data_IF_259227816128
#
_entry.id   IF_259227816128
#
_cell.length_a   1.000
_cell.length_b   1.000
_cell.length_c   1.000
_cell.angle_alpha   90.00
_cell.angle_beta   90.00
_cell.angle_gamma   90.00
#
_symmetry.space_group_name_H-M   'P 1'
#
loop_
_entity.id
_entity.type
_entity.pdbx_description
1 polymer ?
#
# COMPACT_ATOMS: atom_id res chain seq x y z
N UNK A 1 12.26 -20.84 2.17
CA UNK A 1 12.08 -19.62 1.34
C UNK A 1 11.08 -19.01 0.40
N UNK A 2 9.82 -18.79 0.80
CA UNK A 2 8.83 -18.57 -0.10
C UNK A 2 8.88 -17.24 -1.11
N UNK A 3 8.94 -17.16 -2.05
CA UNK A 3 9.26 -16.40 -3.19
C UNK A 3 7.63 -15.88 -3.49
N UNK A 4 7.16 -14.32 -3.89
CA UNK A 4 6.13 -14.46 -4.58
C UNK A 4 6.41 -12.91 -5.62
N UNK A 5 5.78 -13.24 -6.73
CA UNK A 5 6.11 -12.07 -7.85
C UNK A 5 4.94 -10.93 -7.48
N UNK A 6 5.35 -10.40 -7.70
CA UNK A 6 4.54 -9.10 -7.63
C UNK A 6 4.54 -7.74 -8.69
N UNK A 7 3.54 -7.88 -9.85
CA UNK A 7 4.05 -6.59 -10.63
C UNK A 7 4.37 -5.10 -10.27
N UNK A 8 5.54 -4.73 -10.79
CA UNK A 8 6.76 -3.45 -10.02
C UNK A 8 6.15 -2.26 -10.63
N UNK A 9 4.98 -2.54 -12.32
CA UNK A 9 5.27 -1.75 -12.73
C UNK A 9 4.22 -0.70 -12.61
N UNK A 10 5.06 1.24 -12.04
CA UNK A 10 4.73 2.19 -11.80
C UNK A 10 5.02 2.50 -10.13
N UNK A 11 5.28 1.44 -9.41
CA UNK A 11 5.54 1.52 -8.21
C UNK A 11 6.04 2.53 -7.65
N UNK A 12 7.47 2.71 -8.35
CA UNK A 12 8.36 4.18 -8.35
C UNK A 12 7.76 5.86 -8.61
N UNK A 13 6.01 5.55 -9.28
CA UNK A 13 6.16 6.96 -9.65
C UNK A 13 4.70 7.56 -9.04
N UNK A 14 4.06 6.41 -8.98
CA UNK A 14 2.55 6.75 -8.02
C UNK A 14 2.99 7.07 -6.54
N UNK A 15 1.89 8.49 -5.63
CA UNK A 15 1.94 8.56 -4.58
C UNK A 15 1.10 7.25 -3.66
N UNK A 16 2.17 7.13 -2.64
CA UNK A 16 2.26 5.99 -1.19
C UNK A 16 0.63 6.15 -0.74
N UNK A 17 0.20 7.25 -0.76
CA UNK A 17 -0.95 7.92 -0.03
C UNK A 17 -1.67 8.09 -1.19
N UNK A 18 -1.77 8.62 -1.94
CA UNK A 18 -3.17 8.92 -2.79
C UNK A 18 -3.48 9.07 -4.04
N UNK A 19 -2.18 7.63 -4.53
CA UNK A 19 -2.17 7.28 -5.81
C UNK A 19 -2.01 8.28 -7.11
N UNK A 20 -1.90 9.51 -6.96
CA UNK A 20 -1.64 10.48 -7.80
C UNK A 20 -0.40 9.99 -8.40
N UNK A 21 0.00 10.34 -9.81
CA UNK A 21 1.43 10.70 -10.27
C UNK A 21 2.49 11.54 -9.64
N UNK A 22 3.95 10.91 -9.31
CA UNK A 22 5.10 12.06 -8.77
C UNK A 22 5.42 12.72 -9.80
N UNK A 23 5.81 13.85 -9.27
CA UNK A 23 6.76 14.47 -10.08
C UNK A 23 8.01 14.72 -9.41
N UNK A 24 9.61 14.81 -10.16
CA UNK A 24 10.49 14.66 -10.40
C UNK A 24 11.09 16.15 -8.64
N UNK A 25 11.77 15.70 -7.93
CA UNK A 25 12.12 16.81 -6.95
C UNK A 25 13.47 16.88 -6.55
N UNK A 26 14.17 16.73 -7.97
CA UNK A 26 15.72 16.82 -7.81
C UNK A 26 16.60 15.23 -7.79
N UNK A 27 17.63 14.74 -7.40
CA UNK A 27 18.26 13.82 -8.37
C UNK A 27 17.29 12.25 -7.92
N UNK A 28 16.94 12.22 -6.86
CA UNK A 28 16.46 10.80 -6.34
C UNK A 28 14.83 11.12 -5.57
N UNK A 29 14.52 12.73 -5.27
CA UNK A 29 12.89 12.33 -4.59
C UNK A 29 12.30 12.56 -5.40
N UNK A 30 11.18 12.09 -4.85
CA UNK A 30 9.77 12.33 -5.61
C UNK A 30 9.07 13.05 -4.99
N UNK A 31 8.13 14.13 -5.50
CA UNK A 31 7.28 14.97 -4.55
C UNK A 31 5.74 14.72 -4.99
N UNK A 32 4.55 14.82 -4.17
CA UNK A 32 3.32 14.35 -4.45
C UNK A 32 2.65 16.11 -4.17
N UNK A 33 2.06 16.58 -5.59
CA UNK A 33 1.35 18.02 -5.54
C UNK A 33 0.31 18.08 -4.60
N UNK A 34 -0.49 16.62 -4.36
CA UNK A 34 -1.73 16.85 -3.97
C UNK A 34 -1.82 16.64 -2.18
N UNK A 35 -1.06 15.80 -1.76
CA UNK A 35 -0.63 15.57 -0.48
C UNK A 35 0.57 15.90 0.37
N UNK A 36 2.00 16.72 -0.43
CA UNK A 36 2.82 17.01 -0.69
C UNK A 36 3.83 15.89 0.35
N UNK A 37 3.70 14.58 -0.25
CA UNK A 37 4.92 13.98 -0.18
C UNK A 37 5.44 14.22 -0.57
N UNK A 38 7.18 14.25 0.13
CA UNK A 38 8.29 14.23 -0.70
C UNK A 38 9.15 12.91 -0.32
N UNK A 39 9.85 12.29 -0.79
CA UNK A 39 10.58 10.82 -0.42
C UNK A 39 11.51 10.30 -1.97
N UNK A 40 12.43 9.65 -1.14
CA UNK A 40 13.41 8.85 -2.13
C UNK A 40 12.17 7.99 -3.28
N UNK A 41 12.76 7.75 -4.38
CA UNK A 41 12.03 7.03 -5.50
C UNK A 41 11.94 5.57 -4.85
N UNK A 42 13.04 4.79 -4.16
CA UNK A 42 13.14 3.66 -4.45
C UNK A 42 12.55 2.99 -3.00
N UNK A 43 11.92 4.19 -2.00
CA UNK A 43 11.90 3.79 -0.92
C UNK A 43 10.35 3.65 -1.19
N UNK A 44 9.70 4.87 -2.03
CA UNK A 44 7.91 4.68 -2.75
C UNK A 44 7.85 3.59 -3.51
N UNK A 45 8.78 3.15 -4.09
CA UNK A 45 9.08 1.50 -5.00
C UNK A 45 8.58 0.66 -4.17
N UNK A 46 9.74 0.59 -3.09
CA UNK A 46 9.57 -0.86 -2.02
C UNK A 46 8.10 -0.91 -1.13
N UNK A 47 7.94 0.60 -0.77
CA UNK A 47 6.27 0.27 0.25
C UNK A 47 5.37 0.32 -0.70
N UNK A 48 4.81 0.63 -1.96
CA UNK A 48 4.22 0.64 -3.29
C UNK A 48 4.10 -0.98 -3.57
N UNK A 49 5.00 -1.57 -3.74
CA UNK A 49 5.62 -3.27 -4.13
C UNK A 49 4.55 -4.18 -2.83
N UNK A 50 5.31 -3.85 -1.66
CA UNK A 50 4.63 -4.49 -0.64
C UNK A 50 3.34 -4.00 -0.24
N UNK A 51 2.04 -3.05 -0.44
CA UNK A 51 1.09 -2.75 -0.64
C UNK A 51 0.48 -3.27 -1.63
N UNK A 52 1.30 -3.45 -2.87
CA UNK A 52 0.11 -4.68 -3.95
C UNK A 52 0.39 -6.20 -3.26
N UNK A 53 1.43 -6.26 -2.86
CA UNK A 53 1.63 -7.98 -2.10
C UNK A 53 0.63 -8.18 -1.48
N UNK A 54 0.01 -7.04 -0.20
CA UNK A 54 -0.87 -7.20 0.17
C UNK A 54 -1.89 -7.32 -0.27
N UNK A 55 -2.59 -6.43 -1.25
CA UNK A 55 -3.55 -6.41 -1.80
C UNK A 55 -4.40 -7.87 -2.80
N UNK A 56 -2.83 -8.50 -2.86
CA UNK A 56 -2.85 -9.88 -3.86
C UNK A 56 -2.91 -10.75 -3.28
N UNK A 57 -2.13 -10.95 -2.12
CA UNK A 57 -2.30 -11.93 -1.23
C UNK A 57 -3.47 -12.23 -0.35
N UNK A 58 -4.60 -11.14 -0.97
CA UNK A 58 -5.47 -11.20 0.08
C UNK A 58 -5.23 -10.23 1.80
N UNK A 59 -5.17 -9.25 2.04
CA UNK A 59 -4.81 -9.19 3.45
C UNK A 59 -5.24 -10.02 4.16
N UNK A 60 -4.41 -10.62 5.01
CA UNK A 60 -4.99 -11.37 6.00
C UNK A 60 -6.02 -10.86 7.03
N UNK A 61 -6.58 -10.85 6.59
CA UNK A 61 -8.35 -10.65 7.42
C UNK A 61 -8.10 -11.71 8.41
N UNK A 62 -7.80 -11.31 9.52
CA UNK A 62 -7.62 -11.35 11.13
C UNK A 62 -9.72 -12.74 10.84
N UNK A 63 -9.05 -13.67 11.34
CA UNK A 63 -10.87 -14.51 11.08
C UNK A 63 -12.28 -13.17 12.24
N UNK A 64 -13.11 -13.24 11.18
CA UNK A 64 -13.65 -12.33 11.43
C UNK A 64 -14.56 -12.88 13.41
N UNK A 65 -14.46 -12.05 13.76
CA UNK A 65 -14.45 -11.74 15.19
C UNK A 65 -16.19 -12.55 15.37
N UNK A 66 -16.61 -13.82 16.27
CA UNK A 66 -17.53 -14.47 16.16
C UNK A 66 -18.82 -13.30 16.36
N UNK A 67 -19.85 -13.76 16.02
CA UNK A 67 -20.92 -13.43 16.02
C UNK A 67 -21.61 -13.43 17.64
N UNK A 68 -21.97 -11.64 17.99
CA UNK A 68 -22.15 -11.81 19.57
C UNK A 68 -23.63 -12.20 19.31
N UNK A 69 -23.45 -13.38 20.51
CA UNK A 69 -25.17 -14.09 20.50
C UNK A 69 -25.96 -13.17 21.27
N UNK A 70 -26.63 -12.14 20.71
CA UNK A 70 -27.86 -11.46 21.42
C UNK A 70 -28.41 -12.35 22.37
N UNK A 71 -28.34 -12.11 23.78
CA UNK A 71 -29.14 -12.80 24.97
C UNK A 71 -30.87 -12.87 24.59
N UNK A 72 -31.07 -14.06 25.00
CA UNK A 72 -32.39 -14.00 24.96
C UNK A 72 -33.29 -13.68 25.69
N UNK A 73 -34.23 -12.42 25.95
CA UNK A 73 -35.66 -12.89 27.37
C UNK A 73 -37.00 -13.33 26.26
N UNK A 74 -36.85 -14.54 27.00
CA UNK A 74 -37.48 -15.14 28.67
C UNK A 74 -39.15 -14.69 28.51
#
# INVERSE_FOLDING_TARGET
>A
MRITYVDAKGTSSLCLVCGVKLGPNGCRQMKCSECGLEEDRDVIAVKNLLRRYQMDAGASVHPESPPMKRGGKG
#
